data_IF_475294865292
#
_entry.id   IF_475294865292
#
_cell.length_a   1.000
_cell.length_b   1.000
_cell.length_c   1.000
_cell.angle_alpha   90.00
_cell.angle_beta   90.00
_cell.angle_gamma   90.00
#
_symmetry.space_group_name_H-M   'P 1'
#
loop_
_entity.id
_entity.type
_entity.pdbx_description
1 polymer ?
#
# COMPACT_ATOMS: atom_id res chain seq x y z
N UNK A 1 3.97 -1.97 -37.70
CA UNK A 1 4.25 -2.11 -36.06
C UNK A 1 5.79 -2.24 -35.96
N UNK A 2 6.57 -1.50 -35.29
CA UNK A 2 7.96 -1.86 -35.48
C UNK A 2 8.52 -2.79 -34.68
N UNK A 3 9.55 -3.70 -35.44
CA UNK A 3 10.18 -5.11 -34.80
C UNK A 3 10.49 -4.95 -33.18
N UNK A 4 10.49 -3.50 -32.42
CA UNK A 4 11.01 -3.28 -31.29
C UNK A 4 9.71 -3.81 -30.12
N UNK A 5 8.58 -3.52 -30.98
CA UNK A 5 7.19 -3.89 -29.63
C UNK A 5 7.09 -5.54 -29.81
N UNK A 6 7.80 -6.48 -30.94
CA UNK A 6 7.52 -7.55 -30.92
C UNK A 6 8.34 -8.66 -30.13
N UNK A 7 9.26 -7.83 -29.54
CA UNK A 7 10.44 -8.33 -29.06
C UNK A 7 10.08 -8.57 -27.26
N UNK A 8 9.24 -7.23 -26.89
CA UNK A 8 8.57 -6.99 -25.34
C UNK A 8 7.38 -8.07 -25.49
N UNK A 9 6.53 -7.64 -26.17
CA UNK A 9 5.50 -8.72 -26.64
C UNK A 9 6.51 -10.15 -26.34
N UNK A 10 6.97 -10.82 -26.84
CA UNK A 10 7.92 -12.11 -27.01
C UNK A 10 8.29 -12.40 -25.62
N UNK A 11 8.75 -11.50 -24.94
CA UNK A 11 9.40 -11.48 -23.26
C UNK A 11 8.56 -11.68 -22.15
N UNK A 12 7.33 -10.95 -22.30
CA UNK A 12 5.94 -10.89 -21.52
C UNK A 12 5.55 -12.38 -22.01
N UNK A 13 5.16 -12.57 -23.06
CA UNK A 13 4.51 -14.17 -23.26
C UNK A 13 5.47 -15.35 -22.73
N UNK A 14 7.11 -15.08 -22.92
CA UNK A 14 7.70 -16.44 -22.14
C UNK A 14 7.46 -15.88 -20.51
N UNK A 15 7.18 -15.47 -19.91
CA UNK A 15 7.17 -15.19 -18.50
C UNK A 15 5.87 -16.08 -18.25
N UNK A 16 5.04 -16.04 -18.94
CA UNK A 16 3.49 -16.72 -19.06
C UNK A 16 3.16 -18.21 -19.26
N UNK A 17 4.23 -18.38 -19.75
CA UNK A 17 4.70 -19.84 -20.07
C UNK A 17 5.16 -20.78 -18.75
N UNK A 18 5.58 -19.98 -17.54
CA UNK A 18 6.32 -20.62 -16.24
C UNK A 18 4.85 -20.64 -15.81
N UNK A 19 4.14 -19.98 -15.68
CA UNK A 19 2.66 -19.86 -14.67
C UNK A 19 1.90 -21.14 -15.17
N UNK A 20 1.88 -21.15 -16.50
CA UNK A 20 0.87 -22.63 -16.84
C UNK A 20 0.85 -23.91 -17.13
N UNK A 21 2.68 -24.40 -17.04
CA UNK A 21 3.20 -25.42 -17.32
C UNK A 21 3.44 -25.95 -15.93
N UNK A 22 3.65 -25.48 -14.40
CA UNK A 22 3.42 -26.14 -13.29
C UNK A 22 4.75 -26.47 -13.01
N UNK A 23 5.71 -26.45 -13.92
CA UNK A 23 7.23 -26.88 -13.87
C UNK A 23 8.13 -26.60 -12.68
N UNK A 24 7.65 -27.05 -11.38
CA UNK A 24 8.96 -26.68 -10.30
C UNK A 24 10.23 -27.40 -10.34
N UNK A 25 10.96 -26.32 -10.70
CA UNK A 25 12.52 -26.52 -10.53
C UNK A 25 12.93 -27.23 -8.92
N UNK A 26 12.96 -27.63 -8.72
CA UNK A 26 13.26 -28.10 -7.29
C UNK A 26 15.10 -28.74 -7.74
N UNK A 27 15.96 -27.51 -7.44
CA UNK A 27 17.55 -28.09 -7.07
C UNK A 27 17.66 -26.80 -5.62
N UNK A 28 17.59 -27.02 -4.44
CA UNK A 28 18.60 -27.04 -3.48
C UNK A 28 19.05 -25.05 -3.18
N UNK A 29 18.14 -24.40 -2.97
CA UNK A 29 17.68 -23.57 -1.96
C UNK A 29 16.56 -22.72 -1.33
N UNK A 30 16.06 -22.41 -0.82
CA UNK A 30 14.22 -22.18 -0.43
C UNK A 30 14.20 -21.12 -1.88
N UNK A 31 12.75 -22.24 -2.85
CA UNK A 31 12.89 -22.05 -3.95
C UNK A 31 12.00 -20.67 -3.53
N UNK A 32 12.84 -19.41 -4.92
CA UNK A 32 12.20 -17.90 -4.87
C UNK A 32 10.76 -18.26 -5.53
N UNK A 33 9.93 -17.53 -5.11
CA UNK A 33 8.23 -17.36 -5.44
C UNK A 33 8.83 -16.92 -7.06
N UNK A 34 7.36 -17.21 -7.50
CA UNK A 34 6.96 -16.94 -8.62
C UNK A 34 6.83 -15.65 -9.52
N UNK A 35 6.18 -15.19 -7.98
CA UNK A 35 6.25 -13.44 -8.20
C UNK A 35 7.30 -12.78 -7.89
N UNK A 36 8.31 -13.30 -7.17
CA UNK A 36 9.40 -12.58 -6.96
C UNK A 36 10.33 -12.85 -8.31
N UNK A 37 10.25 -14.23 -9.04
CA UNK A 37 10.77 -14.14 -10.29
C UNK A 37 10.12 -13.31 -11.65
N UNK A 38 8.69 -13.55 -11.21
CA UNK A 38 8.32 -12.71 -12.31
C UNK A 38 8.65 -11.20 -12.28
N UNK A 39 8.51 -10.83 -10.99
CA UNK A 39 9.03 -9.11 -10.86
C UNK A 39 10.35 -8.98 -11.34
N UNK A 40 11.68 -9.90 -11.09
CA UNK A 40 12.98 -9.71 -11.52
C UNK A 40 13.12 -9.34 -13.25
N UNK A 41 12.58 -10.37 -13.67
CA UNK A 41 12.05 -10.23 -15.21
C UNK A 41 11.48 -8.98 -15.63
N UNK A 42 10.58 -8.39 -15.07
CA UNK A 42 9.43 -7.36 -15.65
C UNK A 42 10.79 -5.89 -15.01
N UNK A 43 11.29 -6.18 -13.74
CA UNK A 43 12.22 -4.86 -13.46
C UNK A 43 13.54 -4.43 -14.13
N UNK A 44 13.88 -6.24 -14.77
CA UNK A 44 15.29 -5.80 -16.14
C UNK A 44 14.70 -5.92 -17.26
N UNK A 45 13.23 -5.92 -18.16
CA UNK A 45 12.93 -5.53 -18.85
C UNK A 45 12.73 -3.85 -19.20
N UNK A 46 11.80 -3.64 -17.93
CA UNK A 46 11.65 -1.66 -17.77
C UNK A 46 12.93 -1.15 -17.56
N UNK A 47 14.33 -1.27 -16.26
CA UNK A 47 15.31 -1.01 -17.16
C UNK A 47 16.08 -0.77 -18.17
N UNK A 48 16.19 -2.18 -19.06
CA UNK A 48 16.12 -1.79 -20.30
C UNK A 48 15.29 -0.74 -21.48
N UNK A 49 14.22 -1.05 -21.02
CA UNK A 49 13.26 0.27 -22.02
C UNK A 49 13.88 1.42 -21.25
N UNK A 50 14.53 1.79 -19.98
CA UNK A 50 14.59 2.96 -19.83
C UNK A 50 16.03 3.34 -20.37
N UNK A 51 16.91 2.47 -19.83
CA UNK A 51 18.31 3.00 -20.09
C UNK A 51 19.25 2.52 -21.62
N UNK A 52 18.63 1.73 -22.33
CA UNK A 52 18.97 1.29 -23.31
C UNK A 52 18.41 1.88 -24.77
N UNK A 53 16.38 2.16 -24.34
CA UNK A 53 15.46 2.56 -25.10
C UNK A 53 15.22 3.96 -24.99
N UNK A 54 15.71 4.72 -24.09
CA UNK A 54 15.63 6.06 -23.64
C UNK A 54 13.82 6.21 -23.65
N UNK A 55 13.25 5.44 -23.00
CA UNK A 55 11.72 5.37 -22.99
C UNK A 55 11.11 6.61 -22.10
N UNK A 56 10.66 7.66 -22.16
CA UNK A 56 9.66 8.04 -20.87
C UNK A 56 8.70 7.60 -20.55
N UNK A 57 8.23 7.94 -19.21
CA UNK A 57 7.43 7.34 -17.92
C UNK A 57 5.95 6.71 -18.86
N UNK A 58 5.50 8.11 -19.60
CA UNK A 58 4.59 8.35 -20.31
C UNK A 58 4.52 6.86 -21.74
N UNK A 59 5.89 6.55 -22.40
CA UNK A 59 5.79 5.59 -22.86
C UNK A 59 6.05 4.21 -22.44
N UNK A 60 6.56 4.20 -21.42
CA UNK A 60 6.50 3.13 -20.49
C UNK A 60 5.29 2.28 -20.09
N UNK A 61 4.17 3.22 -19.67
CA UNK A 61 2.97 3.31 -19.29
C UNK A 61 1.86 2.96 -20.44
N UNK A 62 2.57 3.33 -21.57
CA UNK A 62 1.70 2.99 -22.70
C UNK A 62 1.74 1.73 -23.43
N UNK A 63 3.25 0.75 -22.64
CA UNK A 63 3.84 -0.54 -23.05
C UNK A 63 2.49 -1.55 -22.03
N UNK A 64 2.87 -0.76 -21.04
CA UNK A 64 2.36 -1.25 -19.58
C UNK A 64 0.57 -1.49 -19.76
N UNK A 65 -0.23 -0.80 -20.36
CA UNK A 65 -1.42 -1.27 -20.44
C UNK A 65 -1.74 -2.26 -21.50
N UNK A 66 -1.07 -2.88 -22.46
CA UNK A 66 -1.03 -4.37 -22.81
C UNK A 66 -0.92 -5.60 -22.08
N UNK A 67 -0.01 -5.38 -21.08
CA UNK A 67 0.23 -6.15 -19.82
C UNK A 67 -1.60 -6.38 -19.09
N UNK A 68 -1.44 -4.99 -18.78
CA UNK A 68 -2.81 -4.90 -17.96
C UNK A 68 -4.22 -5.51 -18.71
N UNK A 69 -4.14 -5.18 -19.90
CA UNK A 69 -5.26 -6.15 -20.54
C UNK A 69 -5.05 -7.43 -20.59
N UNK A 70 -4.18 -8.23 -20.62
CA UNK A 70 -3.48 -9.62 -20.55
C UNK A 70 -3.77 -10.54 -19.56
N UNK A 71 -3.92 -9.71 -18.12
CA UNK A 71 -3.66 -10.35 -17.05
C UNK A 71 -5.15 -10.38 -16.60
N UNK A 72 -5.99 -9.92 -16.76
CA UNK A 72 -7.76 -9.86 -15.94
C UNK A 72 -7.62 -9.14 -14.73
N UNK A 73 -7.17 -8.10 -14.75
CA UNK A 73 -7.41 -7.23 -13.78
C UNK A 73 -8.52 -5.62 -14.34
N UNK A 74 -8.46 -4.97 -13.61
CA UNK A 74 -9.35 -4.10 -14.19
C UNK A 74 -8.51 -2.53 -14.76
N UNK A 75 -8.88 -2.78 -16.06
CA UNK A 75 -7.63 -2.55 -16.68
C UNK A 75 -7.32 -0.63 -16.71
N UNK A 76 -8.83 -0.12 -16.46
CA UNK A 76 -8.35 1.31 -15.86
C UNK A 76 -8.09 1.43 -14.47
N UNK A 77 -8.00 0.63 -13.79
CA UNK A 77 -7.38 0.66 -12.20
C UNK A 77 -5.86 0.52 -12.35
N UNK A 78 -5.13 -0.63 -13.49
CA UNK A 78 -3.94 -1.24 -13.58
C UNK A 78 -3.09 -0.06 -14.46
N UNK A 79 -3.77 0.51 -15.61
CA UNK A 79 -3.02 1.77 -16.30
C UNK A 79 -2.82 2.89 -15.38
N UNK A 80 -3.78 3.11 -14.38
CA UNK A 80 -3.97 4.31 -13.40
C UNK A 80 -2.46 4.44 -12.52
N UNK A 81 -2.36 3.15 -11.56
CA UNK A 81 -1.39 2.34 -10.94
C UNK A 81 0.01 2.35 -11.57
N UNK A 82 -0.14 2.36 -12.79
CA UNK A 82 1.51 2.30 -13.63
C UNK A 82 1.38 3.61 -13.82
N UNK A 83 0.82 4.36 -14.31
CA UNK A 83 1.19 5.59 -14.57
C UNK A 83 1.90 6.41 -13.30
N UNK A 84 1.09 6.32 -12.54
CA UNK A 84 1.93 7.03 -11.07
C UNK A 84 3.49 6.37 -11.37
N UNK A 85 3.36 4.85 -10.78
CA UNK A 85 4.40 4.48 -10.90
C UNK A 85 5.38 4.44 -11.68
N UNK A 86 5.59 4.34 -12.58
CA UNK A 86 6.18 4.55 -13.55
C UNK A 86 7.16 5.99 -13.83
N UNK A 87 6.60 6.75 -13.03
CA UNK A 87 7.32 8.08 -12.81
C UNK A 87 8.74 7.89 -11.75
N UNK A 88 8.12 7.14 -10.60
CA UNK A 88 9.00 6.84 -9.74
C UNK A 88 9.89 5.98 -10.17
N UNK A 89 9.42 4.40 -10.44
CA UNK A 89 10.72 3.76 -11.09
C UNK A 89 11.80 4.03 -12.40
N UNK A 90 10.96 4.89 -13.29
CA UNK A 90 11.61 5.86 -14.04
C UNK A 90 12.98 6.96 -13.44
N UNK A 91 12.33 7.41 -12.65
CA UNK A 91 13.45 8.52 -11.52
C UNK A 91 14.74 7.68 -10.69
N UNK A 92 14.23 6.52 -10.27
CA UNK A 92 15.50 5.79 -9.53
C UNK A 92 16.07 5.16 -9.88
N UNK A 93 15.65 4.58 -11.60
CA UNK A 93 16.57 3.90 -12.80
C UNK A 93 17.03 4.57 -13.38
N UNK A 94 16.80 5.91 -13.45
CA UNK A 94 17.65 6.85 -13.91
C UNK A 94 18.83 7.62 -13.35
N UNK A 95 18.53 7.77 -12.26
CA UNK A 95 19.30 8.33 -10.81
C UNK A 95 20.59 7.54 -10.49
N UNK A 96 20.40 6.02 -10.38
CA UNK A 96 20.80 5.02 -9.84
C UNK A 96 21.47 4.14 -11.04
N UNK A 97 22.44 3.98 -11.44
CA UNK A 97 22.60 2.85 -12.88
C UNK A 97 23.07 1.65 -12.09
N UNK A 98 23.33 1.63 -10.89
CA UNK A 98 23.26 -0.31 -10.09
C UNK A 98 22.01 -0.86 -9.76
N UNK A 99 21.22 0.09 -9.60
CA UNK A 99 19.68 -0.64 -9.45
C UNK A 99 19.88 -1.82 -9.89
N UNK A 100 19.81 -3.43 -9.00
CA UNK A 100 19.03 -3.91 -9.41
C UNK A 100 17.59 -4.34 -9.42
N UNK A 101 17.67 -5.35 -10.60
CA UNK A 101 16.36 -6.06 -10.52
C UNK A 101 15.45 -6.14 -9.19
N UNK A 102 16.39 -6.81 -8.15
CA UNK A 102 16.32 -6.95 -6.88
C UNK A 102 15.79 -6.15 -6.25
N UNK A 103 16.40 -5.07 -5.83
CA UNK A 103 15.76 -3.70 -5.24
C UNK A 103 14.56 -3.09 -5.82
N UNK A 104 14.47 -3.31 -7.22
CA UNK A 104 13.35 -2.88 -7.78
C UNK A 104 11.91 -3.74 -6.80
N UNK A 105 11.81 -5.34 -7.07
CA UNK A 105 11.39 -5.78 -6.64
C UNK A 105 10.95 -5.70 -5.29
N UNK A 106 12.19 -5.52 -4.25
CA UNK A 106 12.00 -5.02 -2.94
C UNK A 106 11.19 -4.07 -2.62
N UNK A 107 11.21 -2.61 -3.60
CA UNK A 107 10.71 -2.12 -3.47
C UNK A 107 9.09 -2.19 -3.45
N UNK A 108 8.87 -3.09 -4.39
CA UNK A 108 7.85 -3.46 -4.84
C UNK A 108 6.99 -4.41 -3.63
N UNK A 109 7.28 -4.83 -3.40
CA UNK A 109 7.14 -5.72 -1.82
C UNK A 109 7.36 -7.65 -2.11
N UNK A 110 7.75 -7.67 -4.08
CA UNK A 110 7.37 -8.88 -4.62
C UNK A 110 8.65 -9.65 -4.13
N UNK A 111 9.89 -9.14 -3.61
CA UNK A 111 10.94 -9.99 -3.24
C UNK A 111 10.94 -9.96 -1.43
N UNK A 112 11.47 -11.12 -1.15
CA UNK A 112 11.57 -10.90 0.19
C UNK A 112 13.63 -10.61 -0.05
N UNK A 113 14.20 -9.70 0.00
CA UNK A 113 15.48 -9.40 0.25
C UNK A 113 16.35 -8.74 1.18
N UNK A 114 17.02 -9.48 1.70
CA UNK A 114 17.97 -9.17 2.95
C UNK A 114 19.10 -8.11 2.37
N UNK A 115 19.08 -7.49 2.63
CA UNK A 115 20.79 -6.36 2.95
C UNK A 115 20.79 -6.61 3.95
N UNK A 116 22.54 -6.88 4.19
CA UNK A 116 22.76 -6.63 5.61
C UNK A 116 23.71 -4.95 5.50
N UNK A 117 22.66 -4.49 6.98
CA UNK A 117 23.51 -3.17 7.52
C UNK A 117 23.56 -3.08 8.81
N UNK A 118 24.65 -2.48 9.38
CA UNK A 118 24.96 -2.09 10.61
C UNK A 118 24.60 -0.60 11.05
N UNK A 119 24.34 -0.59 12.35
CA UNK A 119 24.69 0.68 12.78
C UNK A 119 25.49 0.93 14.21
N UNK A 120 26.26 1.58 14.30
CA UNK A 120 27.20 1.34 15.41
C UNK A 120 26.79 2.09 16.45
N UNK A 121 26.26 1.14 17.59
CA UNK A 121 25.74 1.68 18.52
C UNK A 121 27.03 2.40 19.58
N UNK A 122 27.09 3.41 20.13
CA UNK A 122 27.66 4.19 21.08
C UNK A 122 28.20 3.09 22.40
N UNK A 123 29.30 2.81 22.73
CA UNK A 123 29.21 2.23 24.56
C UNK A 123 28.73 2.63 25.15
N UNK A 124 28.15 2.05 25.13
CA UNK A 124 27.23 2.94 26.99
C UNK A 124 27.48 2.05 28.29
N UNK A 125 27.53 3.21 29.47
CA UNK A 125 28.23 3.21 30.78
C UNK A 125 26.98 2.06 31.10
N UNK A 126 27.35 0.56 31.57
CA UNK A 126 25.90 -0.26 32.11
C UNK A 126 26.05 0.66 33.69
N UNK A 127 24.51 1.37 33.43
CA UNK A 127 24.28 1.33 35.08
C UNK A 127 23.48 0.26 35.44
N UNK A 128 23.86 -0.19 36.02
CA UNK A 128 23.14 -1.56 36.87
C UNK A 128 22.31 -0.98 37.66
N UNK A 129 20.92 -0.72 37.24
CA UNK A 129 19.39 -0.45 37.84
C UNK A 129 19.10 -1.39 38.03
N UNK A 130 18.92 -1.99 39.74
CA UNK A 130 17.95 -3.05 40.00
C UNK A 130 17.03 -2.27 40.05
N UNK A 131 16.09 -2.33 39.14
CA UNK A 131 14.40 -2.12 39.39
C UNK A 131 13.65 -2.80 39.97
N UNK A 132 13.72 -2.89 41.44
CA UNK A 132 12.67 -3.63 42.11
C UNK A 132 11.51 -1.85 41.89
N UNK A 133 10.70 -2.82 40.81
CA UNK A 133 9.34 -2.33 40.32
C UNK A 133 8.41 -2.42 41.60
N UNK A 134 8.41 -1.46 42.46
CA UNK A 134 7.40 -1.26 43.24
C UNK A 134 6.46 -0.72 42.68
N UNK A 135 5.38 -1.39 42.39
CA UNK A 135 4.16 -1.11 41.81
C UNK A 135 3.23 0.02 42.31
N UNK A 136 4.18 0.93 43.30
CA UNK A 136 3.47 1.96 43.75
C UNK A 136 2.38 2.98 42.82
N UNK A 137 2.91 3.30 41.65
CA UNK A 137 2.64 4.12 40.86
C UNK A 137 0.69 3.45 40.48
N UNK A 138 -0.20 4.19 40.10
CA UNK A 138 -1.27 4.04 39.81
C UNK A 138 -1.38 3.85 38.31
N UNK A 139 -2.15 2.94 38.19
CA UNK A 139 -2.28 2.70 36.74
C UNK A 139 -2.91 3.55 35.39
N UNK A 140 -2.31 3.97 34.57
CA UNK A 140 -3.22 5.08 33.27
C UNK A 140 -3.47 3.97 32.10
N UNK A 141 -4.11 4.30 31.41
CA UNK A 141 -4.95 3.96 30.16
C UNK A 141 -4.39 4.78 28.79
N UNK A 142 -4.21 3.67 28.14
CA UNK A 142 -3.58 4.34 26.58
C UNK A 142 -4.76 3.91 25.31
N UNK A 143 -5.36 4.92 24.74
CA UNK A 143 -6.17 4.32 23.31
C UNK A 143 -4.63 4.05 22.43
N UNK A 144 -4.92 3.37 21.45
CA UNK A 144 -4.77 2.72 20.62
C UNK A 144 -5.43 2.93 19.45
N UNK A 145 -5.06 3.59 18.29
CA UNK A 145 -5.65 3.43 17.22
C UNK A 145 -5.08 3.42 15.95
N UNK A 146 -5.46 2.26 15.07
CA UNK A 146 -4.82 2.24 13.40
C UNK A 146 -5.21 2.16 12.63
N UNK A 147 -5.12 2.28 11.26
CA UNK A 147 -5.69 1.86 10.06
C UNK A 147 -6.98 2.01 9.68
N UNK A 148 -7.52 3.06 10.14
CA UNK A 148 -8.62 3.79 10.11
C UNK A 148 -9.28 3.80 8.53
N UNK A 149 -8.52 3.51 7.30
CA UNK A 149 -8.43 3.36 5.63
C UNK A 149 -9.94 4.39 5.60
N UNK A 150 -10.13 5.23 6.00
CA UNK A 150 -11.62 6.56 6.07
C UNK A 150 -11.31 6.00 4.07
N UNK A 151 -12.90 5.89 3.73
CA UNK A 151 -13.78 5.77 2.19
C UNK A 151 -14.61 6.95 1.96
N UNK A 152 -13.96 8.03 1.41
CA UNK A 152 -14.64 8.96 1.66
C UNK A 152 -16.01 8.88 0.44
N UNK A 153 -15.82 7.74 -0.39
CA UNK A 153 -17.05 7.45 -1.82
C UNK A 153 -17.70 5.63 -1.26
N UNK A 154 -17.34 5.69 0.30
CA UNK A 154 -17.94 4.31 0.36
C UNK A 154 -19.63 4.43 0.08
N UNK A 155 -20.38 4.10 -0.30
CA UNK A 155 -21.74 3.79 -0.58
C UNK A 155 -22.33 2.93 -0.06
N UNK A 156 -23.08 2.82 0.38
CA UNK A 156 -24.22 1.96 1.24
C UNK A 156 -25.12 1.13 -0.20
N UNK A 157 -25.00 -0.48 -0.09
CA UNK A 157 -25.91 -0.55 -0.97
C UNK A 157 -25.23 -1.33 -2.91
N UNK A 158 -23.98 0.03 -2.84
CA UNK A 158 -23.23 -0.91 -3.65
C UNK A 158 -22.55 -1.98 -3.65
N UNK A 159 -21.89 -2.52 -4.50
CA UNK A 159 -21.07 -3.76 -4.78
C UNK A 159 -20.47 -3.97 -3.79
N UNK A 160 -20.25 -4.66 -2.70
CA UNK A 160 -18.84 -5.03 -1.63
C UNK A 160 -18.11 -6.05 -2.08
N UNK A 161 -18.61 -6.78 -3.42
CA UNK A 161 -17.55 -7.64 -4.10
C UNK A 161 -17.48 -6.86 -5.43
N UNK A 162 -16.24 -6.84 -6.02
CA UNK A 162 -16.06 -6.49 -7.25
C UNK A 162 -14.15 -6.61 -7.95
N UNK A 163 -14.08 -6.22 -9.26
CA UNK A 163 -13.14 -6.67 -10.14
C UNK A 163 -11.98 -5.50 -9.66
N UNK A 164 -11.67 -4.90 -8.70
CA UNK A 164 -11.13 -3.83 -8.36
C UNK A 164 -10.11 -4.09 -7.02
N UNK A 165 -9.37 -3.42 -6.45
CA UNK A 165 -8.92 -3.23 -5.06
C UNK A 165 -9.70 -2.95 -4.06
N UNK A 166 -10.60 -1.85 -4.53
CA UNK A 166 -11.52 -1.48 -3.35
C UNK A 166 -12.59 -1.14 -4.27
N UNK A 167 -13.83 -1.66 -3.56
CA UNK A 167 -15.39 -2.11 -3.88
C UNK A 167 -16.05 -1.03 -3.05
N UNK A 168 -17.35 -1.02 -2.48
CA UNK A 168 -18.75 -0.18 -1.69
C UNK A 168 -17.91 1.63 -2.09
N UNK A 169 -18.13 1.23 -3.16
CA UNK A 169 -18.01 2.65 -3.40
C UNK A 169 -19.14 2.44 -5.10
N UNK A 170 -19.96 3.66 -5.18
CA UNK A 170 -20.77 3.74 -6.45
C UNK A 170 -20.49 3.84 -7.69
N UNK A 171 -18.88 3.88 -8.20
CA UNK A 171 -18.59 3.59 -9.14
C UNK A 171 -18.37 2.26 -9.51
N UNK A 172 -18.45 1.55 -8.72
CA UNK A 172 -18.65 -0.16 -9.66
C UNK A 172 -20.13 -0.44 -9.42
N UNK A 173 -20.23 -1.10 -10.94
CA UNK A 173 -21.14 -0.82 -11.70
C UNK A 173 -21.73 -2.61 -11.68
N UNK A 174 -20.90 -3.57 -10.65
CA UNK A 174 -21.18 -4.78 -10.82
C UNK A 174 -22.41 -4.91 -9.93
N UNK A 175 -23.29 -5.68 -10.93
CA UNK A 175 -24.77 -6.48 -10.33
C UNK A 175 -24.34 -7.30 -9.32
N UNK A 176 -24.51 -6.89 -8.17
CA UNK A 176 -24.52 -7.81 -7.18
C UNK A 176 -25.53 -8.71 -6.59
N UNK A 177 -25.31 -9.56 -6.48
CA UNK A 177 -26.37 -10.46 -6.01
C UNK A 177 -26.75 -9.83 -4.48
N UNK A 178 -27.98 -10.27 -3.79
CA UNK A 178 -28.58 -9.82 -2.99
C UNK A 178 -27.49 -9.59 -1.62
N UNK A 179 -26.66 -10.63 -1.40
CA UNK A 179 -25.59 -10.93 -0.76
C UNK A 179 -24.65 -10.56 -0.80
N UNK A 180 -23.68 -9.80 -1.53
CA UNK A 180 -22.68 -8.94 -2.23
C UNK A 180 -23.25 -7.10 -2.09
N UNK A 181 -23.90 -6.68 -1.07
CA UNK A 181 -24.24 -5.29 -1.02
C UNK A 181 -23.42 -4.71 0.05
N UNK A 182 -23.21 -3.15 0.31
CA UNK A 182 -22.69 -2.72 0.68
C UNK A 182 -23.50 -2.23 2.08
N UNK A 183 -23.27 -2.75 3.33
CA UNK A 183 -23.65 -2.41 4.59
C UNK A 183 -23.40 -1.13 5.00
N UNK A 184 -24.54 -0.49 5.85
CA UNK A 184 -24.18 0.81 6.52
C UNK A 184 -23.27 1.39 7.41
N UNK A 185 -22.61 0.15 8.15
CA UNK A 185 -21.60 0.45 9.06
C UNK A 185 -20.26 -0.47 8.45
N UNK A 186 -20.19 -0.97 6.82
CA UNK A 186 -19.46 -1.59 6.88
C UNK A 186 -19.63 -3.18 5.97
N UNK A 187 -18.53 -3.93 5.41
CA UNK A 187 -18.77 -5.15 4.43
C UNK A 187 -17.55 -5.94 4.67
N UNK A 188 -18.27 -7.56 4.52
CA UNK A 188 -16.59 -8.24 4.82
C UNK A 188 -16.03 -8.44 3.38
N UNK A 189 -16.57 -7.56 2.22
CA UNK A 189 -15.66 -7.50 0.73
C UNK A 189 -14.45 -6.86 1.00
N UNK A 190 -13.60 -6.06 -0.35
CA UNK A 190 -12.42 -5.38 -0.38
C UNK A 190 -12.95 -4.04 -0.06
N UNK A 191 -13.75 -3.52 0.85
CA UNK A 191 -14.13 -2.13 1.30
C UNK A 191 -13.58 -1.88 2.78
N UNK A 192 -13.34 -0.42 2.40
CA UNK A 192 -12.30 0.28 3.73
C UNK A 192 -13.81 0.94 4.09
N UNK A 193 -13.33 1.68 5.41
CA UNK A 193 -14.31 2.32 6.29
C UNK A 193 -15.44 3.45 5.69
N UNK A 194 -16.71 3.37 6.32
CA UNK A 194 -17.35 4.04 6.05
C UNK A 194 -17.33 5.22 7.30
N UNK A 195 -17.79 6.24 6.46
CA UNK A 195 -17.91 7.76 7.34
C UNK A 195 -18.69 7.12 8.68
N UNK A 196 -19.64 6.77 8.97
CA UNK A 196 -20.32 6.55 9.52
C UNK A 196 -19.61 5.70 11.35
N UNK A 197 -19.19 4.38 10.57
CA UNK A 197 -18.11 3.18 11.26
C UNK A 197 -17.27 4.54 12.12
N UNK A 198 -16.37 5.60 11.48
CA UNK A 198 -15.21 5.76 11.91
C UNK A 198 -16.10 6.60 12.84
N UNK A 199 -16.92 7.62 12.93
CA UNK A 199 -17.42 8.61 13.70
C UNK A 199 -17.93 7.52 14.86
N UNK A 200 -19.14 6.71 15.01
CA UNK A 200 -19.51 6.25 15.49
C UNK A 200 -18.05 5.58 16.57
N UNK A 201 -17.29 4.84 16.02
CA UNK A 201 -16.33 4.52 16.61
C UNK A 201 -16.00 5.72 17.85
N UNK A 202 -15.16 6.90 17.18
CA UNK A 202 -14.93 7.99 17.82
C UNK A 202 -16.18 8.38 18.83
N UNK A 203 -17.43 8.45 18.65
CA UNK A 203 -18.54 8.68 19.91
C UNK A 203 -18.11 7.57 21.08
N UNK A 204 -18.19 6.43 20.43
CA UNK A 204 -18.46 5.02 21.39
C UNK A 204 -17.19 5.36 22.30
N UNK A 205 -15.83 5.79 22.26
CA UNK A 205 -14.51 5.83 22.79
C UNK A 205 -15.25 7.66 23.16
N UNK A 206 -15.79 7.87 22.98
CA UNK A 206 -16.20 8.99 24.01
C UNK A 206 -16.92 9.28 25.17
N UNK A 207 -17.94 8.28 25.03
CA UNK A 207 -19.11 8.16 25.81
C UNK A 207 -18.42 6.85 26.32
N UNK A 208 -17.14 6.23 26.35
CA UNK A 208 -16.99 4.88 27.17
C UNK A 208 -16.53 5.79 28.68
N UNK A 209 -17.10 5.28 29.73
CA UNK A 209 -16.62 6.15 30.99
C UNK A 209 -15.12 5.83 31.25
N UNK A 210 -14.59 4.43 30.52
CA UNK A 210 -12.87 4.54 30.72
C UNK A 210 -12.53 5.31 30.55
N UNK A 211 -12.25 6.83 30.76
CA UNK A 211 -10.88 7.36 30.37
C UNK A 211 -9.43 6.74 30.18
N UNK A 212 -8.99 7.59 29.41
CA UNK A 212 -7.55 7.47 28.96
C UNK A 212 -6.39 8.69 29.00
N UNK A 213 -5.16 8.55 29.16
CA UNK A 213 -4.41 9.45 29.68
C UNK A 213 -3.93 9.91 28.10
N UNK A 214 -3.57 9.06 27.08
CA UNK A 214 -2.76 9.43 26.16
C UNK A 214 -3.62 8.97 24.75
N UNK A 215 -3.19 8.79 23.36
CA UNK A 215 -3.98 8.57 22.65
C UNK A 215 -2.12 8.14 21.60
N UNK A 216 -2.25 6.88 20.92
CA UNK A 216 -1.55 6.60 20.37
C UNK A 216 -2.38 6.58 19.14
N UNK A 217 -1.72 6.95 17.65
CA UNK A 217 -2.21 6.63 16.48
C UNK A 217 -1.31 6.29 15.50
N UNK A 218 -1.35 5.12 15.19
CA UNK A 218 -0.44 4.33 14.55
C UNK A 218 0.06 4.66 12.65
N UNK A 219 -1.23 4.87 12.54
CA UNK A 219 -1.09 6.04 10.58
C UNK A 219 -1.89 5.13 9.89
N UNK A 220 -2.00 5.04 8.51
CA UNK A 220 -3.20 4.32 7.73
C UNK A 220 -4.75 4.96 7.42
N UNK A 221 -4.43 6.65 7.80
CA UNK A 221 -5.94 6.81 7.14
C UNK A 221 -6.44 7.11 5.90
N UNK A 222 -5.36 6.78 4.73
CA UNK A 222 -6.10 6.77 3.75
C UNK A 222 -6.62 5.27 2.96
N UNK A 223 -7.66 5.41 1.96
CA UNK A 223 -8.08 4.45 1.52
C UNK A 223 -6.81 3.75 1.05
N UNK A 224 -7.62 2.60 0.23
CA UNK A 224 -7.25 1.52 -0.40
C UNK A 224 -7.27 2.06 -1.98
N UNK A 225 -8.01 3.04 -2.10
CA UNK A 225 -8.04 3.83 -3.43
C UNK A 225 -7.15 4.27 -4.46
N UNK A 226 -5.78 3.74 -4.67
CA UNK A 226 -4.45 4.10 -4.61
C UNK A 226 -4.16 4.31 -5.99
N UNK A 227 -5.44 4.09 -7.09
CA UNK A 227 -5.17 4.33 -8.42
C UNK A 227 -5.79 5.83 -8.50
N UNK A 228 -6.36 6.75 -7.21
CA UNK A 228 -7.00 8.10 -7.69
C UNK A 228 -6.84 8.21 -6.55
N UNK A 229 -5.87 9.03 -6.18
CA UNK A 229 -5.44 10.16 -4.69
C UNK A 229 -4.77 10.81 -5.46
N UNK A 230 -3.79 12.25 -4.24
CA UNK A 230 -3.26 12.90 -4.55
C UNK A 230 -2.99 13.51 -3.20
N UNK A 231 -1.20 14.20 -3.60
CA UNK A 231 -1.26 15.18 -2.60
C UNK A 231 -2.17 15.45 -1.63
N UNK A 232 -3.02 16.32 -2.23
CA UNK A 232 -3.94 17.61 -1.46
C UNK A 232 -5.05 16.68 -1.01
N UNK A 233 -5.32 15.72 -1.79
CA UNK A 233 -6.70 14.41 -0.92
C UNK A 233 -5.94 14.29 -0.19
N UNK A 234 -4.73 13.52 -0.17
CA UNK A 234 -4.35 13.06 1.17
C UNK A 234 -4.43 13.36 2.50
N UNK A 235 -3.88 14.90 2.24
CA UNK A 235 -3.86 15.71 3.24
C UNK A 235 -4.86 16.09 3.65
N UNK A 236 -5.69 16.30 2.99
CA UNK A 236 -7.28 16.73 3.07
C UNK A 236 -7.88 15.41 4.12
N UNK A 237 -7.78 14.61 3.65
CA UNK A 237 -8.24 12.95 4.22
C UNK A 237 -7.60 13.29 5.72
N UNK A 238 -6.30 13.16 5.62
CA UNK A 238 -5.86 13.39 6.98
C UNK A 238 -6.10 13.94 8.15
N UNK A 239 -6.32 15.66 7.76
CA UNK A 239 -6.42 16.85 8.39
C UNK A 239 -8.10 16.38 8.63
N UNK A 240 -8.93 15.96 7.91
CA UNK A 240 -10.45 15.86 8.00
C UNK A 240 -10.30 15.01 9.65
N UNK A 241 -9.73 13.62 9.44
CA UNK A 241 -9.60 12.42 10.57
C UNK A 241 -8.74 13.31 11.51
N UNK A 242 -7.83 13.55 11.48
CA UNK A 242 -7.11 14.48 12.99
C UNK A 242 -8.17 15.70 13.74
N UNK A 243 -8.58 16.21 13.23
CA UNK A 243 -9.92 17.15 13.08
C UNK A 243 -11.02 16.70 14.20
N UNK A 244 -12.17 15.52 13.61
CA UNK A 244 -12.69 14.81 14.27
C UNK A 244 -12.29 14.10 15.71
N UNK A 245 -10.75 13.22 15.57
CA UNK A 245 -10.25 12.87 16.59
C UNK A 245 -9.86 13.88 17.71
N UNK A 246 -9.15 15.33 17.43
CA UNK A 246 -9.20 16.53 18.38
C UNK A 246 -10.75 16.95 19.10
N UNK A 247 -11.93 16.37 17.73
CA UNK A 247 -13.27 17.39 18.44
C UNK A 247 -13.50 16.07 19.47
N UNK A 248 -13.70 14.67 19.02
CA UNK A 248 -14.15 13.15 20.06
C UNK A 248 -13.07 13.21 21.39
N UNK A 249 -12.03 13.96 21.30
CA UNK A 249 -10.65 13.36 22.59
C UNK A 249 -10.22 14.48 23.28
N UNK A 250 -11.14 16.14 23.46
CA UNK A 250 -10.66 16.99 24.08
C UNK A 250 -10.04 17.00 25.26
N UNK A 251 -8.61 17.69 24.98
CA UNK A 251 -7.81 17.49 26.19
C UNK A 251 -6.77 16.28 25.77
N UNK A 252 -7.13 15.38 24.89
CA UNK A 252 -6.24 14.21 25.24
C UNK A 252 -4.73 14.60 23.93
N UNK A 253 -3.93 14.21 24.38
CA UNK A 253 -2.10 14.13 23.88
C UNK A 253 -2.51 13.03 22.54
N UNK A 254 -2.49 13.46 21.32
CA UNK A 254 -2.03 12.11 20.52
C UNK A 254 -1.27 12.65 20.07
N UNK A 255 -0.40 10.71 19.56
CA UNK A 255 0.48 10.88 19.74
C UNK A 255 0.51 9.67 18.11
N UNK A 256 0.81 10.98 16.65
CA UNK A 256 1.11 9.89 15.64
C UNK A 256 2.07 9.52 15.22
N UNK A 257 2.25 8.10 14.16
CA UNK A 257 2.82 7.74 13.07
C UNK A 257 2.22 7.88 12.06
N UNK A 258 3.13 7.68 10.72
CA UNK A 258 3.19 7.83 9.37
C UNK A 258 2.83 6.13 9.45
N UNK A 259 1.61 6.01 8.29
CA UNK A 259 1.43 4.56 7.80
C UNK A 259 1.89 5.10 6.31
N UNK A 260 1.76 3.99 5.74
CA UNK A 260 2.19 2.97 4.04
C UNK A 260 1.41 3.91 3.23
N UNK A 261 -0.06 4.06 3.33
CA UNK A 261 -0.83 4.91 3.00
C UNK A 261 -1.35 6.44 2.87
N UNK A 262 -0.49 7.07 3.83
CA UNK A 262 -0.68 7.88 3.57
C UNK A 262 0.35 9.10 2.69
N UNK A 263 1.04 8.52 1.69
CA UNK A 263 1.95 9.07 0.95
C UNK A 263 1.31 9.01 -0.72
N UNK A 264 1.13 10.11 -1.63
CA UNK A 264 1.13 9.55 -2.83
C UNK A 264 2.06 9.99 -3.85
N UNK A 265 2.33 9.01 -4.42
CA UNK A 265 1.69 7.71 -4.74
C UNK A 265 1.87 6.60 -3.35
N UNK A 266 1.13 5.87 -2.94
CA UNK A 266 1.32 4.82 -2.08
C UNK A 266 2.90 4.35 -1.94
N UNK A 267 3.08 4.16 -0.28
CA UNK A 267 4.56 3.31 0.04
C UNK A 267 5.52 4.14 -0.68
N UNK A 268 5.62 5.83 -1.07
CA UNK A 268 6.73 6.31 -1.30
C UNK A 268 7.63 6.83 0.13
N UNK A 269 8.17 6.15 0.50
CA UNK A 269 8.52 6.39 1.70
C UNK A 269 10.17 7.60 1.45
N UNK A 270 9.29 8.73 1.25
CA UNK A 270 11.08 9.72 0.93
C UNK A 270 11.87 9.24 2.23
N UNK A 271 13.05 8.67 2.02
CA UNK A 271 14.29 8.86 2.65
C UNK A 271 14.91 10.48 3.39
N UNK A 272 14.30 10.97 3.90
CA UNK A 272 15.00 12.26 4.37
C UNK A 272 16.45 12.30 4.90
#
# INVERSE_FOLDING_TARGET
MSSKYLLVILLLWLSTLCDKTGINFAAGQEAESAQCYGCRLGAKAVKFLIKSLSLSPNQISFVGRYICAAFDNDVGVCEEVIREQAKIIHHIIQANIETSASHVCQLMHSCRIYTDWSINIPERRFINKTNKFTAVAKPFRVLHLTDIHYDELYTTGSASKCNKFLCCQGDNKVRSLYEDIAGYWGSWGKCDAPHNLVMETFKHIQENPVRFKYAYFTGDVVSHRIWNTSIEGNIKIINGIFYEMKRAFPGVKIFPTLGNHETHPVNLKLSG
#
